data_IF_784130347967
#
_entry.id   IF_784130347967
#
_cell.length_a   1.000
_cell.length_b   1.000
_cell.length_c   1.000
_cell.angle_alpha   90.00
_cell.angle_beta   90.00
_cell.angle_gamma   90.00
#
_symmetry.space_group_name_H-M   'P 1'
#
loop_
_entity.id
_entity.type
_entity.pdbx_description
1 polymer ?
#
# COMPACT_ATOMS: atom_id res chain seq x y z
N UNK A 1 20.73 -1.57 -18.25
CA UNK A 1 20.30 -2.83 -18.16
C UNK A 1 19.97 -3.94 -18.42
N UNK A 2 19.94 -4.90 -19.91
CA UNK A 2 19.83 -5.63 -20.10
C UNK A 2 18.74 -6.20 -19.67
N UNK A 3 17.47 -6.72 -20.11
CA UNK A 3 16.46 -7.63 -19.37
C UNK A 3 17.13 -8.89 -19.46
N UNK A 4 17.42 -9.72 -18.57
CA UNK A 4 17.63 -10.75 -18.81
C UNK A 4 16.04 -11.41 -19.27
N UNK A 5 15.85 -12.33 -20.24
CA UNK A 5 15.11 -12.89 -20.78
C UNK A 5 14.35 -13.69 -20.06
N UNK A 6 13.19 -14.35 -19.41
CA UNK A 6 12.78 -15.15 -18.85
C UNK A 6 13.63 -16.74 -19.03
N UNK A 7 13.81 -16.98 -20.29
CA UNK A 7 14.51 -18.29 -20.57
C UNK A 7 15.99 -18.56 -20.06
N UNK A 8 16.68 -17.41 -20.05
CA UNK A 8 17.88 -17.08 -19.32
C UNK A 8 18.11 -17.05 -17.60
N UNK A 9 17.15 -16.47 -17.18
CA UNK A 9 17.08 -16.75 -15.62
C UNK A 9 16.50 -18.20 -15.16
N UNK A 10 16.02 -19.05 -15.90
CA UNK A 10 15.47 -20.36 -15.47
C UNK A 10 17.05 -21.21 -16.06
N UNK A 11 18.43 -20.86 -16.45
CA UNK A 11 18.76 -21.29 -16.59
C UNK A 11 20.04 -21.54 -15.48
N UNK A 12 19.89 -19.96 -15.12
CA UNK A 12 20.84 -19.61 -13.24
C UNK A 12 20.82 -21.09 -12.32
N UNK A 13 21.66 -21.63 -11.58
CA UNK A 13 21.38 -21.95 -9.85
C UNK A 13 20.89 -21.45 -9.28
N UNK A 14 20.68 -22.19 -8.14
CA UNK A 14 19.79 -21.24 -7.02
C UNK A 14 20.36 -19.71 -6.60
N UNK A 15 21.62 -19.52 -6.31
CA UNK A 15 22.29 -18.74 -6.16
C UNK A 15 22.50 -17.70 -6.99
N UNK A 16 22.46 -17.73 -7.57
CA UNK A 16 22.37 -16.85 -9.46
C UNK A 16 21.14 -16.06 -9.68
N UNK A 17 20.04 -17.49 -9.33
CA UNK A 17 18.30 -16.60 -9.37
C UNK A 17 18.48 -15.41 -8.36
N UNK A 18 18.84 -15.40 -7.11
CA UNK A 18 18.65 -15.44 -5.72
C UNK A 18 19.33 -14.24 -6.10
N UNK A 19 20.60 -13.89 -6.71
CA UNK A 19 21.04 -12.53 -7.13
C UNK A 19 20.51 -11.94 -7.71
N UNK A 20 20.09 -12.23 -9.02
CA UNK A 20 19.79 -11.79 -10.29
C UNK A 20 18.34 -11.08 -9.91
N UNK A 21 17.59 -11.62 -9.20
CA UNK A 21 16.18 -11.31 -8.01
C UNK A 21 16.32 -10.14 -7.52
N UNK A 22 17.43 -10.32 -6.57
CA UNK A 22 18.19 -8.99 -5.29
C UNK A 22 18.59 -8.01 -6.14
N UNK A 23 18.90 -8.37 -7.51
CA UNK A 23 20.01 -7.12 -8.04
C UNK A 23 18.75 -5.76 -8.58
N UNK A 24 17.38 -7.02 -9.25
CA UNK A 24 16.33 -6.24 -10.07
C UNK A 24 15.35 -5.76 -8.72
N UNK A 25 15.36 -5.80 -7.42
CA UNK A 25 15.34 -5.31 -5.97
C UNK A 25 13.95 -5.85 -5.71
N UNK A 26 13.72 -6.99 -5.87
CA UNK A 26 13.37 -8.37 -5.01
C UNK A 26 13.94 -8.90 -3.47
N UNK A 27 13.48 -9.03 -2.84
CA UNK A 27 13.85 -9.42 -1.38
C UNK A 27 13.75 -10.92 -1.09
N UNK A 28 14.48 -11.72 -1.75
CA UNK A 28 14.48 -13.03 -2.11
C UNK A 28 16.16 -13.94 -1.33
N UNK A 29 15.74 -15.03 -0.93
CA UNK A 29 16.78 -16.04 -0.33
C UNK A 29 16.54 -17.12 -0.88
N UNK A 30 17.73 -18.32 -0.55
CA UNK A 30 17.45 -19.29 -0.78
C UNK A 30 16.38 -20.33 -0.74
N UNK A 31 15.72 -19.93 0.36
CA UNK A 31 14.56 -20.33 1.21
C UNK A 31 12.81 -20.01 -0.13
N UNK A 32 13.24 -19.15 -0.33
CA UNK A 32 11.86 -19.14 -1.56
C UNK A 32 11.65 -19.69 -2.36
N UNK A 33 10.39 -20.08 -2.45
CA UNK A 33 9.75 -20.68 -2.91
C UNK A 33 9.65 -20.46 -5.18
N UNK A 34 10.43 -22.00 -5.00
CA UNK A 34 10.46 -22.03 -6.57
C UNK A 34 9.18 -20.55 -7.22
N UNK A 35 8.02 -21.39 -6.82
CA UNK A 35 6.75 -20.80 -7.24
C UNK A 35 6.92 -19.13 -7.29
N UNK A 36 7.18 -18.62 -6.02
CA UNK A 36 7.52 -17.50 -6.16
C UNK A 36 8.21 -16.51 -7.42
N UNK A 37 9.66 -17.27 -7.40
CA UNK A 37 10.20 -16.85 -8.74
C UNK A 37 9.56 -16.46 -10.04
N UNK A 38 8.42 -17.64 -10.57
CA UNK A 38 7.81 -17.65 -11.39
C UNK A 38 6.34 -16.14 -11.24
N UNK A 39 6.29 -15.63 -10.33
CA UNK A 39 5.75 -14.47 -9.90
C UNK A 39 6.79 -13.37 -10.57
N UNK A 40 7.34 -13.35 -9.68
CA UNK A 40 8.73 -12.64 -9.73
C UNK A 40 9.02 -12.06 -11.66
N UNK A 41 8.88 -13.23 -12.11
CA UNK A 41 9.58 -12.81 -13.95
C UNK A 41 8.06 -12.31 -14.26
N UNK A 42 7.13 -13.02 -14.15
CA UNK A 42 5.54 -12.46 -14.66
C UNK A 42 5.58 -10.50 -14.09
N UNK A 43 6.07 -10.38 -13.14
CA UNK A 43 6.61 -8.69 -12.50
C UNK A 43 7.49 -8.35 -13.36
N UNK A 44 8.84 -9.13 -13.44
CA UNK A 44 10.22 -8.07 -14.01
C UNK A 44 9.53 -8.07 -15.56
N UNK A 45 8.42 -8.66 -16.68
CA UNK A 45 7.73 -8.22 -17.41
C UNK A 45 6.73 -7.15 -17.89
N UNK A 46 6.31 -6.50 -16.74
CA UNK A 46 6.01 -5.68 -16.52
C UNK A 46 4.43 -5.77 -16.33
N UNK A 47 3.99 -7.23 -15.66
CA UNK A 47 2.84 -7.18 -15.18
C UNK A 47 2.84 -7.72 -13.56
N UNK A 48 1.93 -6.53 -13.06
CA UNK A 48 1.86 -6.43 -11.39
C UNK A 48 1.36 -8.11 -11.60
N UNK A 49 2.25 -8.80 -10.86
CA UNK A 49 1.56 -10.07 -10.30
C UNK A 49 0.21 -9.89 -9.09
N UNK A 50 -0.92 -9.66 -8.83
CA UNK A 50 -1.88 -9.25 -8.03
C UNK A 50 -2.27 -10.32 -6.71
N UNK A 51 -1.98 -10.52 -5.59
CA UNK A 51 -1.96 -10.82 -4.86
C UNK A 51 -2.66 -10.26 -3.78
N UNK A 52 -3.86 -11.16 -3.05
CA UNK A 52 -4.85 -10.32 -1.79
C UNK A 52 -4.06 -11.10 -0.95
N UNK A 53 -3.69 -9.93 0.40
CA UNK A 53 -3.32 -9.77 1.09
C UNK A 53 -4.46 -10.43 2.29
N UNK A 54 -4.25 -11.51 3.32
CA UNK A 54 -4.86 -12.17 4.07
C UNK A 54 -4.83 -12.30 5.38
N UNK A 55 -5.40 -11.71 6.53
CA UNK A 55 -4.92 -12.37 7.54
C UNK A 55 -5.43 -13.42 8.14
N UNK A 56 -4.91 -14.26 9.08
CA UNK A 56 -5.14 -15.68 9.24
C UNK A 56 -5.82 -15.95 10.89
N UNK A 57 -7.12 -15.16 11.03
CA UNK A 57 -7.88 -15.39 11.93
C UNK A 57 -8.08 -16.35 12.95
N UNK A 58 -7.67 -17.98 12.36
CA UNK A 58 -8.31 -19.54 13.48
C UNK A 58 -7.27 -20.06 12.51
N UNK A 59 -6.31 -20.71 13.37
CA UNK A 59 -5.54 -21.33 13.10
C UNK A 59 -5.99 -23.42 11.75
N UNK A 60 -5.55 -23.41 10.78
CA UNK A 60 -5.86 -24.53 10.00
C UNK A 60 -5.11 -25.17 9.42
N UNK A 61 -5.35 -26.40 8.90
CA UNK A 61 -4.32 -27.24 7.93
C UNK A 61 -5.19 -27.61 6.59
N UNK A 62 -4.40 -26.87 5.34
CA UNK A 62 -5.21 -27.36 4.09
C UNK A 62 -4.04 -27.90 3.02
N UNK A 63 -3.93 -29.09 2.22
CA UNK A 63 -3.34 -29.45 1.80
C UNK A 63 -1.89 -29.99 2.16
N UNK A 64 -2.03 -30.47 3.17
CA UNK A 64 -0.16 -30.06 4.20
C UNK A 64 0.01 -28.70 4.26
N UNK A 65 -0.66 -27.94 4.17
CA UNK A 65 0.19 -26.47 4.76
C UNK A 65 -0.92 -26.25 5.66
N UNK A 66 -0.20 -25.31 6.92
CA UNK A 66 -0.31 -25.07 7.96
C UNK A 66 -0.41 -23.31 8.09
N UNK A 67 -1.82 -22.89 8.38
CA UNK A 67 -1.99 -21.54 8.25
C UNK A 67 -2.08 -21.00 9.42
N UNK A 68 -0.80 -20.61 10.21
CA UNK A 68 -0.62 -19.72 11.43
C UNK A 68 -1.83 -18.72 11.63
N UNK A 69 -2.66 -18.51 13.34
CA UNK A 69 -3.32 -17.73 13.55
C UNK A 69 -2.55 -16.16 14.01
N UNK A 70 -2.69 -15.02 13.19
CA UNK A 70 -1.74 -14.35 13.93
C UNK A 70 -1.08 -13.79 12.62
N UNK A 71 -0.60 -14.84 11.48
CA UNK A 71 -0.14 -14.63 9.91
C UNK A 71 -0.65 -13.95 8.96
N UNK A 72 0.26 -12.96 8.28
CA UNK A 72 -0.23 -12.48 6.91
C UNK A 72 0.03 -13.63 5.45
N UNK A 73 -1.22 -14.35 4.68
CA UNK A 73 -0.66 -15.11 3.71
C UNK A 73 -1.45 -14.15 2.50
N UNK A 74 -0.38 -14.58 1.30
CA UNK A 74 -0.90 -13.86 -0.03
C UNK A 74 -1.04 -14.76 -0.93
N UNK A 75 -2.29 -14.98 -1.78
CA UNK A 75 -2.97 -15.47 -2.78
C UNK A 75 -2.89 -14.45 -4.20
N UNK A 76 -2.78 -15.20 -5.37
CA UNK A 76 -3.41 -15.12 -6.39
C UNK A 76 -4.72 -15.00 -6.47
N UNK A 77 -5.70 -14.57 -7.71
CA UNK A 77 -6.54 -15.07 -7.70
C UNK A 77 -7.20 -16.69 -7.80
N UNK A 78 -6.36 -17.19 -8.73
CA UNK A 78 -6.81 -18.75 -8.73
C UNK A 78 -6.22 -19.19 -7.17
N UNK A 79 -5.23 -19.04 -6.69
CA UNK A 79 -4.96 -19.98 -5.67
C UNK A 79 -6.16 -19.30 -4.45
N UNK A 80 -6.63 -18.10 -4.58
CA UNK A 80 -7.80 -17.46 -3.37
C UNK A 80 -8.69 -18.64 -3.95
N UNK A 81 -9.43 -18.40 -5.08
CA UNK A 81 -10.32 -19.58 -5.69
C UNK A 81 -10.22 -20.78 -4.84
N UNK A 82 -9.16 -21.15 -5.13
CA UNK A 82 -8.95 -22.97 -4.99
C UNK A 82 -8.55 -23.01 -3.53
N UNK A 83 -8.59 -22.51 -2.73
CA UNK A 83 -8.69 -22.25 -1.46
C UNK A 83 -10.23 -22.87 -0.44
N UNK A 84 -11.33 -22.54 -1.10
CA UNK A 84 -12.51 -23.15 -1.20
C UNK A 84 -13.31 -22.41 0.28
N UNK A 85 -14.69 -22.37 0.25
CA UNK A 85 -15.05 -21.96 1.46
C UNK A 85 -14.70 -22.19 3.34
N UNK A 86 -14.30 -23.55 2.99
CA UNK A 86 -13.56 -23.86 4.41
C UNK A 86 -12.56 -23.10 4.99
N UNK A 87 -11.44 -23.12 4.32
CA UNK A 87 -10.60 -22.31 4.68
C UNK A 87 -10.73 -20.69 4.27
N UNK A 88 -12.28 -20.55 3.73
CA UNK A 88 -12.12 -18.35 3.81
C UNK A 88 -12.98 -18.35 5.01
N UNK A 89 -13.50 -19.26 5.96
CA UNK A 89 -13.65 -18.76 6.93
C UNK A 89 -12.98 -18.60 8.39
N UNK A 90 -11.30 -18.72 7.83
CA UNK A 90 -10.55 -18.35 8.81
C UNK A 90 -9.23 -17.79 8.27
N UNK A 91 -9.65 -17.40 7.00
CA UNK A 91 -8.88 -16.13 6.32
C UNK A 91 -9.88 -14.80 6.44
N UNK A 92 -9.10 -13.84 6.31
CA UNK A 92 -10.04 -12.00 5.99
C UNK A 92 -8.65 -11.69 4.99
N UNK A 93 -9.85 -11.20 4.43
CA UNK A 93 -8.99 -10.28 3.36
C UNK A 93 -8.51 -8.79 3.95
N UNK A 94 -7.55 -8.26 3.86
CA UNK A 94 -7.19 -6.93 4.33
C UNK A 94 -6.94 -6.21 3.01
N UNK A 95 -6.65 -6.16 1.96
CA UNK A 95 -6.05 -5.39 0.54
C UNK A 95 -5.02 -6.67 -0.54
N UNK A 96 -5.34 -4.97 -1.48
CA UNK A 96 -4.39 -6.08 -2.34
C UNK A 96 -2.79 -5.81 -2.37
N UNK A 97 -1.69 -6.51 -2.31
CA UNK A 97 -0.59 -6.23 -2.41
C UNK A 97 0.09 -5.40 -3.71
N UNK A 98 1.40 -4.30 -3.82
CA UNK A 98 1.37 -4.04 -4.46
C UNK A 98 2.81 -3.86 -4.49
N UNK A 99 3.30 -4.82 -5.90
CA UNK A 99 4.47 -4.99 -6.31
C UNK A 99 5.37 -4.06 -7.43
N UNK A 100 5.86 -2.94 -6.81
CA UNK A 100 6.47 -2.18 -8.80
C UNK A 100 7.29 -1.15 -8.48
N UNK A 101 8.50 -1.15 -9.17
CA UNK A 101 9.36 -0.25 -9.09
C UNK A 101 10.17 -0.60 -7.74
N UNK A 102 10.54 -1.55 -7.52
CA UNK A 102 11.34 -2.34 -6.38
C UNK A 102 10.83 -1.74 -5.16
N UNK A 103 9.19 -1.71 -5.30
CA UNK A 103 8.20 -1.06 -3.60
C UNK A 103 7.54 -2.30 -3.54
N UNK A 104 7.20 -2.36 -2.21
CA UNK A 104 5.94 -3.54 -1.85
C UNK A 104 5.58 -3.00 -0.86
N UNK A 105 4.15 -3.20 -0.47
CA UNK A 105 3.26 -2.54 -0.07
C UNK A 105 1.74 -2.90 0.09
N UNK A 106 0.67 -3.22 1.05
CA UNK A 106 -0.59 -3.10 1.05
C UNK A 106 -1.37 -2.31 0.70
N UNK A 107 -2.51 -2.02 -0.12
CA UNK A 107 -3.35 -1.56 -0.68
C UNK A 107 -4.01 -1.58 0.41
N UNK A 108 -5.40 -0.78 0.92
CA UNK A 108 -6.70 -1.26 1.20
C UNK A 108 -7.50 -1.82 0.30
N UNK A 109 -8.64 -2.54 0.24
CA UNK A 109 -9.58 -2.90 -0.23
C UNK A 109 -10.55 -2.08 -0.51
N UNK A 110 -11.01 -0.64 0.26
CA UNK A 110 -11.42 0.57 0.05
C UNK A 110 -11.08 2.19 0.52
N UNK A 111 -11.55 2.68 -0.35
CA UNK A 111 -11.19 4.00 0.19
C UNK A 111 -11.58 3.79 1.87
N UNK A 112 -11.20 4.95 2.60
CA UNK A 112 -11.47 5.35 4.06
C UNK A 112 -12.42 5.95 3.98
N UNK A 113 -12.89 6.53 5.34
CA UNK A 113 -14.05 7.15 5.28
C UNK A 113 -13.96 7.71 7.01
N UNK A 114 -14.64 8.61 7.16
CA UNK A 114 -14.79 9.58 8.61
C UNK A 114 -16.26 8.39 9.06
N UNK A 115 -16.15 9.14 10.36
CA UNK A 115 -16.85 9.10 11.44
C UNK A 115 -18.52 9.27 10.81
N UNK A 116 -18.72 9.97 9.73
CA UNK A 116 -20.02 9.98 9.08
C UNK A 116 -20.11 9.76 7.78
N UNK A 117 -19.23 8.66 7.72
CA UNK A 117 -19.02 7.88 6.52
C UNK A 117 -18.83 8.67 5.07
N UNK A 118 -18.24 9.96 5.34
CA UNK A 118 -17.67 10.03 3.69
C UNK A 118 -16.42 10.36 3.67
N UNK A 119 -16.21 9.92 2.01
CA UNK A 119 -14.87 9.60 1.74
C UNK A 119 -14.16 10.90 1.11
N UNK A 120 -14.62 12.23 1.59
CA UNK A 120 -14.43 13.53 1.51
C UNK A 120 -13.79 14.20 2.82
N UNK A 121 -12.15 14.09 2.49
CA UNK A 121 -11.18 14.41 4.04
C UNK A 121 -10.56 15.15 3.68
N UNK A 122 -10.64 16.48 5.01
CA UNK A 122 -9.68 17.11 4.88
C UNK A 122 -8.05 16.38 5.08
N UNK A 123 -7.49 17.37 4.82
CA UNK A 123 -5.94 16.64 5.27
C UNK A 123 -5.37 17.45 6.75
N UNK A 124 -5.68 18.75 7.13
CA UNK A 124 -5.81 19.47 8.28
C UNK A 124 -4.53 19.74 8.35
N UNK A 125 -4.13 20.84 10.05
CA UNK A 125 -2.97 21.53 10.69
C UNK A 125 -2.55 22.66 9.48
N UNK A 126 -3.52 23.20 8.98
CA UNK A 126 -3.36 24.53 8.28
C UNK A 126 -2.41 25.46 8.95
N UNK A 127 -1.22 26.04 8.29
CA UNK A 127 -0.38 27.03 8.37
C UNK A 127 0.68 26.15 9.81
N UNK A 128 0.81 25.02 10.22
CA UNK A 128 1.56 24.07 10.94
C UNK A 128 2.75 23.75 10.11
N UNK A 129 3.79 24.09 10.61
CA UNK A 129 5.36 22.80 9.89
C UNK A 129 5.19 21.79 10.29
N UNK A 130 4.77 20.76 10.30
CA UNK A 130 5.12 19.14 10.62
C UNK A 130 6.44 18.96 10.86
N UNK A 131 7.02 19.00 12.00
CA UNK A 131 7.57 18.14 12.99
C UNK A 131 8.68 16.80 12.57
N UNK A 132 9.88 16.94 11.79
CA UNK A 132 10.61 15.86 11.27
C UNK A 132 10.31 15.20 9.62
N UNK A 133 9.09 15.91 9.46
CA UNK A 133 9.14 15.56 8.04
C UNK A 133 9.22 16.79 6.93
N UNK A 134 10.06 16.53 6.17
CA UNK A 134 10.36 17.19 5.19
C UNK A 134 9.42 17.57 3.91
N UNK A 135 9.38 19.15 3.30
CA UNK A 135 8.47 19.37 2.70
C UNK A 135 9.13 20.11 1.35
N UNK A 136 8.50 19.29 0.66
CA UNK A 136 9.44 19.19 -1.18
C UNK A 136 8.20 20.45 -1.85
N UNK A 137 8.80 21.44 -2.27
CA UNK A 137 8.59 22.41 -2.70
C UNK A 137 8.82 22.33 -4.28
N UNK A 138 9.64 21.35 -4.62
CA UNK A 138 9.80 20.89 -6.20
C UNK A 138 9.26 19.92 -6.65
N UNK A 139 8.46 19.91 -7.62
CA UNK A 139 8.41 18.30 -8.22
C UNK A 139 9.72 17.70 -9.00
N UNK A 140 10.72 18.14 -9.15
CA UNK A 140 12.33 17.06 -9.60
C UNK A 140 12.35 16.64 -8.36
N UNK A 141 11.89 16.77 -6.83
CA UNK A 141 12.49 15.44 -5.89
C UNK A 141 11.34 14.92 -4.87
N UNK A 142 10.33 14.99 -5.31
CA UNK A 142 9.28 14.58 -4.23
C UNK A 142 9.05 13.24 -5.10
N UNK A 143 9.04 12.91 -6.12
CA UNK A 143 8.57 11.75 -6.72
C UNK A 143 8.99 10.11 -6.18
N UNK A 144 10.19 9.84 -5.46
CA UNK A 144 11.11 9.72 -5.18
C UNK A 144 11.09 9.36 -3.48
N UNK A 145 10.06 10.00 -3.14
CA UNK A 145 9.24 10.11 -1.53
C UNK A 145 8.53 8.89 -1.10
N UNK A 146 9.53 7.94 -0.33
CA UNK A 146 8.15 6.46 -0.14
C UNK A 146 8.28 6.74 1.63
N UNK A 147 8.18 7.89 2.37
CA UNK A 147 8.35 7.92 4.12
C UNK A 147 6.60 7.41 4.11
N UNK A 148 5.90 7.30 3.60
CA UNK A 148 4.18 7.69 4.12
C UNK A 148 3.82 6.73 5.56
N UNK A 149 4.64 5.95 5.90
CA UNK A 149 4.51 5.29 7.24
C UNK A 149 5.35 5.98 8.51
N UNK A 150 6.26 6.36 8.15
CA UNK A 150 7.29 7.52 9.16
C UNK A 150 6.53 8.56 9.37
N UNK A 151 5.97 9.04 8.42
CA UNK A 151 5.70 10.50 7.94
C UNK A 151 4.56 10.86 8.56
N UNK A 152 3.52 9.56 7.97
CA UNK A 152 2.01 9.82 8.76
C UNK A 152 2.09 9.79 10.65
N UNK A 153 2.91 9.00 10.72
CA UNK A 153 3.17 8.98 12.86
C UNK A 153 3.74 10.46 13.25
N UNK A 154 4.70 11.02 12.42
CA UNK A 154 5.19 12.57 12.86
C UNK A 154 4.02 13.43 12.44
N UNK A 155 3.34 13.35 11.46
CA UNK A 155 2.02 14.03 11.21
C UNK A 155 1.21 14.07 12.25
N UNK A 156 0.86 13.17 12.87
CA UNK A 156 -0.41 13.12 13.68
C UNK A 156 0.36 13.14 15.17
N UNK A 157 1.45 13.02 15.34
CA UNK A 157 2.28 13.46 16.82
C UNK A 157 2.42 15.15 16.58
N UNK A 158 3.01 15.59 15.45
CA UNK A 158 2.95 17.19 15.80
C UNK A 158 1.60 17.73 15.82
N UNK A 159 0.65 17.50 14.89
CA UNK A 159 -0.46 17.96 15.16
C UNK A 159 -1.39 17.89 16.33
N UNK A 160 -1.37 16.59 17.05
CA UNK A 160 -2.01 16.14 18.19
C UNK A 160 -2.19 17.83 19.44
N UNK A 161 -3.64 17.91 19.17
CA UNK A 161 -4.04 19.38 20.30
C UNK A 161 -4.18 20.40 19.28
N UNK A 162 -3.36 19.86 18.22
CA UNK A 162 -3.55 21.37 17.06
C UNK A 162 -4.86 21.94 16.17
N UNK A 163 -5.60 23.04 16.42
CA UNK A 163 -6.65 23.20 15.63
C UNK A 163 -6.41 24.41 14.97
N UNK A 164 -6.76 24.35 13.65
CA UNK A 164 -6.13 25.45 12.25
C UNK A 164 -7.23 25.94 12.00
N UNK A 165 -6.89 27.43 11.20
CA UNK A 165 -8.03 28.13 11.14
C UNK A 165 -8.95 27.92 10.79
N UNK A 166 -9.23 26.72 9.95
CA UNK A 166 -10.80 26.16 9.83
C UNK A 166 -11.35 25.27 10.81
N UNK A 167 -11.17 25.65 12.08
CA UNK A 167 -11.94 24.69 12.91
C UNK A 167 -11.00 23.56 12.55
N UNK A 168 -10.21 22.40 11.52
CA UNK A 168 -9.91 21.38 11.63
C UNK A 168 -9.04 21.08 12.97
N UNK A 169 -9.61 19.69 13.39
CA UNK A 169 -8.57 18.82 14.22
C UNK A 169 -7.72 18.53 14.00
N UNK A 170 -6.37 18.72 14.00
CA UNK A 170 -5.50 17.27 13.99
C UNK A 170 -5.26 17.11 12.43
N UNK A 171 -4.86 15.88 11.75
CA UNK A 171 -4.73 15.85 10.52
C UNK A 171 -6.07 14.33 10.28
N UNK A 172 -7.07 14.93 10.02
CA UNK A 172 -7.92 14.15 9.61
C UNK A 172 -7.35 12.78 8.77
N UNK A 173 -6.57 13.06 7.28
CA UNK A 173 -6.70 12.32 6.52
C UNK A 173 -4.93 11.37 7.10
N UNK A 174 -4.23 11.54 7.68
CA UNK A 174 -2.98 10.70 8.29
C UNK A 174 -3.86 10.18 9.75
N UNK A 175 -5.05 10.75 10.17
CA UNK A 175 -5.75 9.59 11.45
C UNK A 175 -5.93 8.65 10.69
N UNK A 176 -7.34 8.88 9.80
CA UNK A 176 -8.40 7.67 9.60
C UNK A 176 -7.28 6.63 9.09
N UNK A 177 -5.96 6.83 7.81
CA UNK A 177 -5.24 5.97 7.57
C UNK A 177 -4.75 5.37 8.59
N UNK A 178 -4.29 5.99 9.88
CA UNK A 178 -3.48 5.06 10.86
C UNK A 178 -4.80 4.37 11.91
N UNK A 179 -5.39 4.70 11.95
CA UNK A 179 -7.35 4.25 12.68
C UNK A 179 -7.48 3.10 11.78
N UNK A 180 -6.89 2.96 10.44
CA UNK A 180 -8.30 2.02 9.59
C UNK A 180 -7.96 0.81 10.00
N UNK A 181 -9.03 0.42 9.79
CA UNK A 181 -8.48 -1.17 10.12
C UNK A 181 -9.70 -2.12 8.88
N UNK A 182 -9.00 -3.10 8.25
CA UNK A 182 -9.56 -4.14 7.19
C UNK A 182 -10.55 -5.15 7.27
N UNK A 183 -10.35 -5.13 8.76
CA UNK A 183 -11.43 -6.69 9.50
C UNK A 183 -11.64 -5.67 11.10
N UNK A 184 -12.97 -6.53 11.44
CA UNK A 184 -13.41 -5.70 12.52
C UNK A 184 -12.30 -6.47 13.59
N UNK A 185 -11.89 -7.23 13.57
CA UNK A 185 -10.82 -7.52 14.85
C UNK A 185 -10.09 -7.03 15.43
N UNK A 186 -9.84 -6.53 16.47
CA UNK A 186 -9.07 -5.57 17.00
C UNK A 186 -7.33 -5.49 16.99
N UNK A 187 -7.07 -6.61 16.50
CA UNK A 187 -5.70 -7.05 16.08
C UNK A 187 -5.21 -7.35 14.93
N UNK A 188 -5.38 -6.38 14.09
CA UNK A 188 -4.94 -6.97 12.95
C UNK A 188 -3.19 -6.30 13.12
N UNK A 189 -2.39 -7.34 12.63
CA UNK A 189 -0.60 -7.20 12.56
C UNK A 189 -0.16 -6.16 11.85
N UNK A 190 -0.95 -5.26 11.08
CA UNK A 190 -0.26 -4.56 10.42
C UNK A 190 -0.82 -2.91 10.97
N UNK A 191 0.45 -2.08 10.62
CA UNK A 191 -0.11 -0.81 11.20
C UNK A 191 0.21 0.12 9.26
N UNK A 192 -1.19 0.50 9.53
CA UNK A 192 -1.67 1.72 8.17
C UNK A 192 -1.75 3.06 8.19
N UNK A 193 -1.30 3.06 7.27
CA UNK A 193 -0.68 4.57 7.05
C UNK A 193 -1.09 5.50 5.77
N UNK A 194 -1.15 6.57 5.82
CA UNK A 194 -1.12 7.40 4.41
C UNK A 194 -0.17 7.68 3.56
N UNK A 195 -0.40 7.20 2.37
CA UNK A 195 0.35 6.32 1.98
C UNK A 195 1.55 8.07 1.63
N UNK A 196 2.58 8.07 0.79
CA UNK A 196 3.31 9.18 0.36
C UNK A 196 3.36 9.54 -0.92
N UNK A 197 3.86 10.96 -1.66
CA UNK A 197 2.87 11.17 -3.02
C UNK A 197 3.85 10.20 -3.85
N UNK A 198 5.03 9.40 -3.59
CA UNK A 198 6.02 8.50 -4.40
C UNK A 198 5.00 7.26 -4.64
N UNK A 199 4.10 6.53 -3.18
CA UNK A 199 3.51 5.75 -3.28
C UNK A 199 1.95 5.64 -4.27
N UNK A 200 1.50 7.13 -3.71
CA UNK A 200 0.71 7.63 -4.77
C UNK A 200 0.39 7.31 -6.10
N UNK A 201 1.67 7.68 -6.86
CA UNK A 201 1.80 7.90 -8.07
C UNK A 201 2.37 6.46 -8.68
N UNK A 202 3.13 5.66 -7.75
CA UNK A 202 3.09 4.52 -8.35
C UNK A 202 1.70 3.44 -8.31
N UNK A 203 0.66 3.67 -7.52
CA UNK A 203 -0.42 3.19 -7.14
C UNK A 203 -1.39 4.03 -8.35
N UNK A 204 -1.08 5.08 -9.19
CA UNK A 204 -1.68 5.94 -10.32
C UNK A 204 -0.95 5.21 -11.64
N UNK A 205 0.25 5.21 -11.77
CA UNK A 205 1.31 4.79 -12.77
C UNK A 205 0.17 3.37 -13.51
N UNK A 206 -0.07 2.87 -12.63
CA UNK A 206 -0.62 1.03 -12.74
C UNK A 206 -2.01 1.21 -12.02
N UNK A 207 -2.45 2.26 -12.27
CA UNK A 207 -3.79 2.42 -11.80
C UNK A 207 -5.44 1.19 -12.92
N UNK A 208 -4.79 1.08 -13.99
CA UNK A 208 -5.56 0.33 -14.67
C UNK A 208 -5.89 -1.30 -13.91
N UNK A 209 -4.54 -1.94 -14.36
CA UNK A 209 -3.77 -3.12 -13.62
C UNK A 209 -4.80 -3.48 -12.18
N UNK A 210 -4.39 -2.07 -11.19
CA UNK A 210 -4.79 -2.14 -9.47
C UNK A 210 -6.10 -2.51 -9.84
N UNK A 211 -7.13 -1.78 -10.75
CA UNK A 211 -8.36 -1.34 -11.04
C UNK A 211 -9.30 -2.52 -11.29
N UNK A 212 -8.72 -3.27 -12.22
CA UNK A 212 -8.77 -4.74 -13.03
C UNK A 212 -8.77 -5.64 -11.70
N UNK A 213 -7.52 -5.66 -11.05
CA UNK A 213 -7.44 -6.75 -9.82
C UNK A 213 -8.60 -6.22 -9.12
N UNK A 214 -8.72 -4.92 -8.52
CA UNK A 214 -9.61 -4.94 -7.28
C UNK A 214 -11.06 -5.16 -7.54
N UNK A 215 -11.52 -5.06 -8.58
CA UNK A 215 -12.67 -5.49 -9.41
C UNK A 215 -12.55 -7.01 -9.33
N UNK A 216 -11.72 -7.92 -9.40
CA UNK A 216 -11.50 -9.28 -9.90
C UNK A 216 -11.96 -9.76 -8.49
N UNK A 217 -11.36 -9.21 -7.11
CA UNK A 217 -11.92 -9.64 -5.73
C UNK A 217 -13.23 -9.07 -5.06
N UNK A 218 -13.60 -8.00 -5.97
CA UNK A 218 -14.68 -7.83 -5.52
C UNK A 218 -14.49 -6.01 -4.28
N UNK A 219 -13.56 -5.44 -5.02
CA UNK A 219 -12.89 -4.90 -3.91
C UNK A 219 -13.04 -3.49 -4.66
N UNK A 220 -13.04 -2.24 -4.19
CA UNK A 220 -13.74 -0.95 -4.81
C UNK A 220 -12.30 -0.37 -5.44
N UNK A 221 -12.56 0.07 -6.87
CA UNK A 221 -11.67 0.58 -7.60
C UNK A 221 -11.36 1.86 -7.37
N UNK A 222 -10.12 2.34 -7.93
CA UNK A 222 -9.90 3.85 -7.54
C UNK A 222 -11.12 5.09 -8.38
N UNK A 223 -11.87 6.38 -7.21
CA UNK A 223 -12.55 6.82 -8.11
C UNK A 223 -11.26 7.85 -8.99
N UNK A 224 -11.91 8.44 -9.78
CA UNK A 224 -10.97 9.87 -10.81
C UNK A 224 -11.73 11.06 -9.67
N UNK A 225 -10.49 11.05 -8.35
CA UNK A 225 -10.27 12.17 -7.44
C UNK A 225 -9.15 12.53 -7.07
N UNK A 226 -9.32 13.29 -6.45
CA UNK A 226 -7.66 13.60 -5.63
C UNK A 226 -7.62 13.13 -4.43
N UNK A 227 -6.42 12.51 -4.54
CA UNK A 227 -6.00 10.97 -3.32
C UNK A 227 -5.07 12.18 -2.47
N UNK A 228 -4.65 12.35 -1.07
CA UNK A 228 -3.94 12.77 -0.33
C UNK A 228 -3.20 11.98 -0.35
N UNK A 229 -1.98 12.54 -0.26
CA UNK A 229 -0.48 12.11 0.50
C UNK A 229 -0.12 12.56 1.55
N UNK A 230 1.36 12.10 2.47
CA UNK A 230 1.49 12.39 3.18
C UNK A 230 2.63 13.15 3.30
N UNK A 231 2.70 13.35 2.37
CA UNK A 231 3.66 14.46 1.73
C UNK A 231 3.65 16.09 1.58
N UNK A 232 4.31 16.68 2.99
CA UNK A 232 4.09 17.95 2.55
C UNK A 232 4.85 19.10 1.41
N UNK A 233 3.74 19.79 0.72
CA UNK A 233 4.38 21.06 -0.11
C UNK A 233 4.91 21.72 0.82
N UNK A 234 4.26 22.30 1.73
CA UNK A 234 4.65 23.47 2.82
C UNK A 234 3.81 23.63 4.00
N UNK A 235 4.16 24.54 5.05
CA UNK A 235 3.06 24.56 5.94
C UNK A 235 1.48 24.30 6.09
N UNK A 236 0.98 25.06 4.81
CA UNK A 236 -0.20 25.25 4.48
C UNK A 236 -0.67 24.25 3.11
N UNK A 237 -0.11 23.46 2.44
CA UNK A 237 -0.30 22.76 1.31
C UNK A 237 0.57 21.24 1.40
N UNK A 238 -0.41 20.53 1.32
CA UNK A 238 -0.23 19.17 0.41
C UNK A 238 0.19 18.27 -0.50
N UNK A 239 0.77 17.06 -1.50
CA UNK A 239 0.81 16.52 -2.39
C UNK A 239 -0.48 15.70 -2.54
N UNK A 240 -1.06 15.84 -3.63
CA UNK A 240 -2.38 14.92 -4.13
C UNK A 240 -2.10 14.56 -5.46
N UNK A 241 -2.53 13.49 -5.89
CA UNK A 241 -2.67 12.71 -6.99
C UNK A 241 -3.66 12.56 -7.59
N UNK A 242 -4.34 12.93 -8.61
CA UNK A 242 -5.53 12.64 -9.79
C UNK A 242 -5.58 11.46 -9.99
N UNK A 243 -6.44 10.66 -9.90
CA UNK A 243 -6.72 9.21 -10.08
C UNK A 243 -6.89 9.03 -11.15
N UNK A 244 -7.65 10.01 -12.23
CA UNK A 244 -8.44 9.84 -13.52
C UNK A 244 -6.77 9.71 -14.51
N UNK A 245 -6.55 11.07 -14.59
CA UNK A 245 -5.23 11.05 -15.67
C UNK A 245 -3.74 11.17 -15.06
N UNK A 246 -3.74 10.90 -14.06
CA UNK A 246 -2.40 10.86 -13.00
C UNK A 246 -1.80 12.24 -12.95
N UNK A 247 -2.45 13.24 -12.67
CA UNK A 247 -1.92 14.56 -12.45
C UNK A 247 -1.12 14.42 -11.12
N UNK A 248 -0.75 15.14 -10.84
CA UNK A 248 -0.05 15.52 -9.48
C UNK A 248 -0.11 16.87 -9.04
N UNK A 249 -0.12 17.90 -8.31
CA UNK A 249 -0.33 18.60 -7.58
C UNK A 249 0.15 19.11 -6.01
N UNK A 250 0.05 20.34 -5.87
CA UNK A 250 0.06 20.42 -4.30
C UNK A 250 -1.32 21.27 -4.02
N UNK A 251 -2.20 21.38 -3.39
CA UNK A 251 -3.56 22.28 -2.47
C UNK A 251 -3.36 22.25 -1.04
N UNK A 252 -4.16 23.32 -0.93
CA UNK A 252 -4.56 24.11 0.83
C UNK A 252 -4.75 22.80 1.52
N UNK A 253 -4.19 22.40 2.91
CA UNK A 253 -4.76 21.30 3.38
C UNK A 253 -6.19 21.71 4.29
N UNK A 254 -6.96 22.49 3.86
CA UNK A 254 -8.13 22.71 4.26
C UNK A 254 -9.06 21.91 2.99
N UNK A 255 -8.57 21.80 1.91
CA UNK A 255 -9.61 21.28 1.10
C UNK A 255 -9.59 19.99 1.35
N UNK A 256 -10.65 19.09 0.38
CA UNK A 256 -11.09 17.80 1.00
C UNK A 256 -10.51 16.66 -0.18
N UNK A 257 -10.00 15.80 0.00
CA UNK A 257 -9.46 15.13 -1.10
C UNK A 257 -9.84 12.90 -0.39
N UNK A 258 -9.71 12.18 -1.76
CA UNK A 258 -9.99 10.96 -1.03
C UNK A 258 -8.47 10.21 -0.35
N UNK A 259 -8.80 9.48 0.27
CA UNK A 259 -7.57 8.78 1.48
C UNK A 259 -7.54 7.10 1.45
N UNK A 260 -6.34 6.38 0.55
CA UNK A 260 -6.54 4.95 0.70
C UNK A 260 -5.40 4.63 0.92
N UNK A 261 -5.57 3.87 2.26
CA UNK A 261 -4.98 3.34 3.67
C UNK A 261 -3.51 2.42 2.67
N UNK A 262 -2.57 2.69 2.83
CA UNK A 262 -1.71 1.34 2.64
C UNK A 262 -1.11 0.86 4.39
N UNK A 263 -0.50 -0.51 3.82
CA UNK A 263 0.34 -0.47 5.07
C UNK A 263 1.93 -1.24 4.46
N UNK A 264 2.75 -1.63 5.50
CA UNK A 264 3.90 -2.16 5.14
C UNK A 264 3.51 -3.90 4.93
N UNK A 265 4.04 -4.98 4.20
CA UNK A 265 3.62 -6.06 4.97
C UNK A 265 4.72 -6.45 5.97
N UNK A 266 4.16 -7.24 6.87
CA UNK A 266 4.91 -7.10 8.14
C UNK A 266 5.63 -8.35 8.10
N UNK A 267 7.32 -8.65 7.64
CA UNK A 267 7.73 -9.60 8.09
C UNK A 267 7.68 -10.41 9.60
N UNK A 268 7.41 -11.18 9.02
CA UNK A 268 7.23 -11.79 10.64
C UNK A 268 8.56 -13.15 10.84
N UNK A 269 9.60 -12.12 11.37
CA UNK A 269 10.86 -12.64 11.83
C UNK A 269 10.45 -14.45 12.00
N UNK A 270 10.55 -15.33 10.81
CA UNK A 270 10.74 -16.88 11.61
C UNK A 270 11.96 -17.15 12.43
#
# INVERSE_FOLDING_TARGET
MSILNNSALLRLNRDEQVNAFNALGFDVNENTPLSAFADYMKWAGGKLPSRIAVYCITEFSLNSISYTKGCLYYFSKEEWANLGSNAWKNLVTIGLEIRAEKRRFIMSSINAVDSKNSTSIAWGGYGKAISGVTSYNSAASVWDVFSGAEDTLKIISSLSGYTDSQGIVGSPAASICANYRATTLNAEPVIWYLPSIGELRLMCKYKDSINAELASFGFSTFIEDWYWSSTPYDNSSCWVVYMGYGGSMHTGRVGTGRVRPVCLPVVLAG
#
